data_IF_877575224663
#
_entry.id   IF_877575224663
#
_cell.length_a   1.000
_cell.length_b   1.000
_cell.length_c   1.000
_cell.angle_alpha   90.00
_cell.angle_beta   90.00
_cell.angle_gamma   90.00
#
_symmetry.space_group_name_H-M   'P 1'
#
loop_
_entity.id
_entity.type
_entity.pdbx_description
1 polymer ?
#
# COMPACT_ATOMS: atom_id res chain seq x y z
N UNK A 1 13.61 -11.68 5.46
CA UNK A 1 13.68 -10.40 4.65
C UNK A 1 14.28 -10.56 3.26
N UNK A 2 13.48 -10.38 1.99
CA UNK A 2 14.61 -10.79 0.40
C UNK A 2 15.31 -8.79 0.44
N UNK A 3 16.03 -8.14 1.65
CA UNK A 3 16.91 -7.75 1.48
C UNK A 3 18.44 -8.15 1.79
N UNK A 4 19.38 -7.67 0.84
CA UNK A 4 20.49 -7.78 1.13
C UNK A 4 21.39 -6.97 2.20
N UNK A 5 22.44 -7.71 2.63
CA UNK A 5 23.48 -6.75 3.41
C UNK A 5 23.05 -5.43 3.56
N UNK A 6 23.21 -4.49 2.26
CA UNK A 6 22.84 -2.80 1.51
C UNK A 6 21.61 -2.45 1.94
N UNK A 7 20.56 -3.43 2.52
CA UNK A 7 19.17 -2.92 2.63
C UNK A 7 18.60 -2.87 1.15
N UNK A 8 19.12 -2.76 0.12
CA UNK A 8 18.11 -3.17 -1.41
C UNK A 8 17.18 -4.36 -1.44
N UNK A 9 16.15 -4.34 -1.99
CA UNK A 9 15.60 -5.37 -2.19
C UNK A 9 16.31 -6.32 -3.47
N UNK A 10 16.21 -7.74 -2.60
CA UNK A 10 17.19 -8.71 -3.57
C UNK A 10 16.19 -9.53 -4.86
N UNK A 11 15.27 -9.03 -5.05
CA UNK A 11 14.06 -9.13 -5.71
C UNK A 11 12.91 -8.57 -6.69
N UNK A 12 14.00 -8.08 -7.54
CA UNK A 12 13.91 -7.26 -8.37
C UNK A 12 12.50 -7.06 -9.22
N UNK A 13 12.72 -8.61 -9.46
CA UNK A 13 10.55 -8.92 -10.17
C UNK A 13 9.48 -8.80 -9.15
N UNK A 14 9.74 -8.66 -7.89
CA UNK A 14 8.42 -8.72 -7.29
C UNK A 14 8.45 -6.85 -7.37
N UNK A 15 9.29 -6.51 -7.31
CA UNK A 15 8.59 -4.71 -7.67
C UNK A 15 7.81 -4.41 -8.69
N UNK A 16 8.45 -5.06 -9.62
CA UNK A 16 8.26 -4.87 -11.27
C UNK A 16 6.60 -5.16 -11.23
N UNK A 17 6.41 -6.61 -11.28
CA UNK A 17 4.86 -6.72 -10.92
C UNK A 17 4.13 -6.28 -9.83
N UNK A 18 4.42 -5.91 -8.67
CA UNK A 18 3.77 -4.82 -7.91
C UNK A 18 3.64 -3.51 -8.44
N UNK A 19 4.52 -3.00 -9.53
CA UNK A 19 4.14 -1.69 -10.39
C UNK A 19 3.29 -2.01 -11.54
N UNK A 20 3.51 -3.19 -12.50
CA UNK A 20 2.14 -3.64 -13.01
C UNK A 20 0.70 -3.90 -12.72
N UNK A 21 0.93 -4.78 -11.28
CA UNK A 21 -0.48 -4.93 -10.66
C UNK A 21 -1.04 -3.55 -10.16
N UNK A 22 -0.13 -2.49 -9.59
CA UNK A 22 -0.64 -1.41 -8.90
C UNK A 22 -1.26 -0.02 -10.46
N UNK A 23 -0.49 0.05 -11.16
CA UNK A 23 -0.90 0.98 -12.54
C UNK A 23 -1.86 0.28 -13.51
N UNK A 24 -1.93 -1.15 -13.65
CA UNK A 24 -3.24 -2.07 -14.13
C UNK A 24 -5.10 -1.14 -13.82
N UNK A 25 -5.62 -0.68 -14.86
CA UNK A 25 -7.24 -0.70 -14.22
C UNK A 25 -7.52 -1.86 -13.70
N UNK A 26 -7.56 -3.44 -13.59
CA UNK A 26 -8.63 -4.13 -12.96
C UNK A 26 -8.21 -4.31 -11.83
N UNK A 27 -9.51 -4.33 -10.61
CA UNK A 27 -9.45 -4.11 -9.83
C UNK A 27 -8.95 -5.43 -9.41
N UNK A 28 -8.80 -6.60 -9.99
CA UNK A 28 -7.98 -8.07 -9.19
C UNK A 28 -6.37 -7.61 -9.10
N UNK A 29 -5.86 -6.83 -10.28
CA UNK A 29 -4.57 -6.24 -10.05
C UNK A 29 -4.11 -5.43 -9.14
N UNK A 30 -5.12 -4.79 -8.62
CA UNK A 30 -5.41 -3.90 -7.65
C UNK A 30 -4.84 -4.45 -6.13
N UNK A 31 -5.81 -5.49 -6.82
CA UNK A 31 -6.13 -6.75 -5.20
C UNK A 31 -5.01 -7.37 -4.75
N UNK A 32 -4.16 -7.46 -5.86
CA UNK A 32 -2.66 -8.62 -5.80
C UNK A 32 -1.71 -6.99 -5.46
N UNK A 33 -1.41 -6.56 -5.71
CA UNK A 33 -0.38 -5.28 -5.33
C UNK A 33 -0.76 -5.07 -3.72
N UNK A 34 -2.07 -4.39 -3.24
CA UNK A 34 -2.16 -4.52 -1.73
C UNK A 34 -2.20 -5.54 -0.76
N UNK A 35 -2.35 -6.72 -1.45
CA UNK A 35 -1.94 -8.21 -1.00
C UNK A 35 -0.70 -8.50 -0.57
N UNK A 36 0.27 -8.05 -1.60
CA UNK A 36 1.18 -8.39 -1.44
C UNK A 36 2.12 -6.49 -0.56
N UNK A 37 1.89 -5.89 -0.73
CA UNK A 37 2.09 -4.55 0.40
C UNK A 37 1.30 -4.77 1.69
N UNK A 38 0.85 -5.25 2.16
CA UNK A 38 0.01 -5.66 3.47
C UNK A 38 0.99 -6.88 4.07
N UNK A 39 1.91 -7.97 3.14
CA UNK A 39 2.20 -8.90 3.24
C UNK A 39 3.67 -8.37 3.89
N UNK A 40 4.47 -8.09 2.88
CA UNK A 40 5.80 -7.49 2.69
C UNK A 40 5.78 -5.47 2.75
N UNK A 41 5.53 -5.38 3.95
CA UNK A 41 5.52 -3.55 3.77
C UNK A 41 6.64 -3.08 3.84
N UNK A 42 7.97 -3.81 3.68
CA UNK A 42 9.74 -3.36 3.53
C UNK A 42 9.48 -3.49 2.22
N UNK A 43 9.04 -4.11 1.32
CA UNK A 43 9.79 -4.64 -0.01
C UNK A 43 10.52 -3.49 -0.85
N UNK A 44 10.81 -2.48 -0.40
CA UNK A 44 11.23 -1.34 -1.64
C UNK A 44 12.60 -1.11 -0.12
N UNK A 45 12.82 -1.56 0.60
CA UNK A 45 14.49 -1.97 1.27
C UNK A 45 14.57 0.14 1.24
N UNK A 46 16.06 0.23 0.92
CA UNK A 46 16.46 1.58 1.02
C UNK A 46 16.11 2.28 -0.09
N UNK A 47 15.28 2.13 -0.77
CA UNK A 47 14.78 2.58 -2.07
C UNK A 47 13.11 3.38 -1.65
N UNK A 48 12.92 3.20 -0.52
CA UNK A 48 11.46 3.33 -0.37
C UNK A 48 11.11 4.68 -0.18
N UNK A 49 12.16 5.60 -0.01
CA UNK A 49 11.95 7.26 -0.11
C UNK A 49 11.33 7.56 -1.64
N UNK A 50 11.94 6.97 -2.43
CA UNK A 50 12.07 7.07 -3.87
C UNK A 50 10.31 6.36 -4.61
N UNK A 51 9.71 5.98 -3.61
CA UNK A 51 8.88 5.15 -4.03
C UNK A 51 7.24 5.87 -3.49
N UNK A 52 7.63 6.59 -2.79
CA UNK A 52 6.51 6.89 -1.38
C UNK A 52 5.18 8.12 -2.32
N UNK A 53 5.88 8.56 -2.97
CA UNK A 53 4.26 9.61 -4.01
C UNK A 53 3.61 7.96 -5.08
N UNK A 54 4.70 6.90 -5.39
CA UNK A 54 3.54 5.75 -6.37
C UNK A 54 3.18 5.15 -5.54
N UNK A 55 3.72 4.75 -3.86
CA UNK A 55 2.63 4.03 -3.02
C UNK A 55 1.21 4.59 -2.57
N UNK A 56 1.67 5.85 -2.31
CA UNK A 56 0.53 7.03 -1.69
C UNK A 56 -0.54 6.87 -2.74
N UNK A 57 -0.37 7.27 -4.23
CA UNK A 57 -0.98 7.32 -5.37
C UNK A 57 -1.85 5.94 -5.11
N UNK A 58 -1.18 4.54 -5.10
CA UNK A 58 -1.95 3.69 -5.47
C UNK A 58 -2.71 3.66 -4.32
N UNK A 59 -2.51 3.69 -3.11
CA UNK A 59 -3.25 3.68 -1.85
C UNK A 59 -4.45 4.84 -2.03
N UNK A 60 -4.86 6.13 -2.35
CA UNK A 60 -5.48 6.87 -3.23
C UNK A 60 -6.58 6.25 -3.98
N UNK A 61 -5.98 5.86 -4.92
CA UNK A 61 -6.91 4.96 -6.32
C UNK A 61 -7.59 3.71 -5.78
N UNK A 62 -7.04 2.71 -5.16
CA UNK A 62 -7.48 1.66 -4.16
C UNK A 62 -8.64 1.96 -3.24
N UNK A 63 -8.71 2.94 -2.16
CA UNK A 63 -9.93 3.34 -1.29
C UNK A 63 -10.59 4.03 -2.50
N UNK A 64 -10.68 4.79 -3.43
CA UNK A 64 -11.32 5.27 -4.13
C UNK A 64 -12.28 4.67 -5.04
N UNK A 65 -11.89 3.06 -5.24
CA UNK A 65 -12.58 2.07 -6.20
C UNK A 65 -13.93 2.01 -5.75
N UNK A 66 -15.01 1.57 -6.57
CA UNK A 66 -16.73 1.24 -6.24
C UNK A 66 -16.36 -0.59 -5.95
N UNK A 67 -15.45 -0.84 -5.33
CA UNK A 67 -15.13 -2.45 -4.63
C UNK A 67 -14.64 -2.54 -3.63
N UNK A 68 -15.80 -2.65 -2.35
CA UNK A 68 -15.51 -2.94 -0.90
C UNK A 68 -14.07 -3.55 -0.33
N UNK A 69 -14.06 -4.69 -1.33
CA UNK A 69 -12.99 -5.69 -0.66
C UNK A 69 -11.79 -4.98 -1.39
N UNK A 70 -11.60 -4.57 -2.59
CA UNK A 70 -10.31 -3.48 -2.34
C UNK A 70 -10.34 -2.73 -1.75
N UNK A 71 -10.83 -1.57 -1.60
CA UNK A 71 -11.38 -0.40 -0.42
C UNK A 71 -10.37 -1.01 1.16
N UNK A 72 -11.36 -2.17 1.65
CA UNK A 72 -11.00 -2.67 2.66
C UNK A 72 -9.21 -2.94 2.91
N UNK A 73 -8.78 -3.99 1.87
CA UNK A 73 -7.39 -4.37 1.25
C UNK A 73 -6.62 -3.35 1.31
N UNK A 74 -7.11 -2.24 0.75
CA UNK A 74 -6.13 -0.68 0.86
C UNK A 74 -5.95 -0.18 2.03
N UNK A 75 -7.15 -0.09 3.19
CA UNK A 75 -6.87 0.30 4.25
C UNK A 75 -6.37 -0.35 4.87
N UNK A 76 -6.08 -1.63 4.93
CA UNK A 76 -5.09 -3.18 5.40
C UNK A 76 -3.34 -2.71 5.35
N UNK A 77 -3.40 -2.26 3.92
CA UNK A 77 -2.04 -2.01 3.19
C UNK A 77 -1.65 -0.95 3.70
N UNK A 78 -2.32 0.00 3.99
CA UNK A 78 -1.76 1.35 4.41
C UNK A 78 -1.50 1.19 5.80
N UNK A 79 -2.11 0.99 6.94
CA UNK A 79 -2.23 0.60 8.51
C UNK A 79 -0.45 -0.29 8.54
N UNK A 80 -0.81 -1.89 7.37
CA UNK A 80 0.98 -2.19 7.78
C UNK A 80 1.91 -1.51 7.14
N UNK A 81 1.78 -0.73 5.84
CA UNK A 81 3.06 0.38 5.74
C UNK A 81 3.31 1.15 6.78
N UNK A 82 2.21 1.67 7.14
CA UNK A 82 2.42 3.08 8.15
C UNK A 82 3.34 2.40 9.55
N UNK A 83 2.55 0.94 10.05
CA UNK A 83 2.93 -0.11 10.89
C UNK A 83 4.23 -0.32 11.00
N UNK A 84 5.11 -0.73 9.94
CA UNK A 84 6.11 -0.75 9.56
C UNK A 84 7.07 0.14 9.89
N UNK A 85 6.70 1.72 9.54
CA UNK A 85 7.13 2.74 10.01
C UNK A 85 7.25 3.80 10.91
N UNK A 86 6.74 3.01 11.51
CA UNK A 86 6.32 3.80 12.92
C UNK A 86 7.36 5.04 13.35
N UNK A 87 8.99 4.82 13.43
CA UNK A 87 9.70 5.20 13.57
C UNK A 87 10.05 6.54 12.82
N UNK A 88 9.43 6.07 11.16
CA UNK A 88 9.65 7.82 10.27
C UNK A 88 8.61 8.22 10.09
N UNK A 89 8.72 9.78 11.30
CA UNK A 89 7.78 10.87 11.13
C UNK A 89 7.46 11.26 9.87
N UNK A 90 7.69 11.53 8.98
CA UNK A 90 8.25 11.70 7.47
C UNK A 90 7.09 10.84 6.87
N UNK A 91 7.20 9.43 6.87
CA UNK A 91 5.90 9.10 6.26
C UNK A 91 5.01 8.73 7.24
N UNK A 92 4.22 9.11 8.45
CA UNK A 92 3.16 9.21 8.65
C UNK A 92 2.47 10.34 8.51
N UNK A 93 3.27 11.76 8.20
CA UNK A 93 3.11 12.69 8.07
C UNK A 93 2.48 12.67 6.35
N UNK A 94 3.20 12.23 5.36
CA UNK A 94 2.15 11.52 4.10
C UNK A 94 1.53 10.72 3.65
N UNK A 95 1.00 10.07 4.53
CA UNK A 95 -0.32 9.51 4.36
C UNK A 95 -1.66 9.71 5.39
N UNK A 96 -1.45 11.07 6.63
CA UNK A 96 -2.45 11.85 7.10
C UNK A 96 -3.55 11.85 6.56
N UNK A 97 -3.26 12.81 5.47
CA UNK A 97 -4.58 12.72 4.10
C UNK A 97 -5.25 11.82 3.46
N UNK A 98 -4.80 10.48 4.25
CA UNK A 98 -5.82 9.28 3.64
C UNK A 98 -6.66 9.21 4.93
N UNK A 99 -6.44 9.05 6.02
CA UNK A 99 -7.01 8.89 7.28
C UNK A 99 -8.75 9.19 7.01
N UNK A 100 -9.06 10.36 6.43
CA UNK A 100 -10.44 10.29 6.33
C UNK A 100 -11.07 9.84 5.51
N UNK A 101 -10.54 9.21 4.53
CA UNK A 101 -11.00 8.39 3.19
C UNK A 101 -10.91 6.82 3.75
N UNK A 102 -9.74 6.20 4.90
CA UNK A 102 -10.25 5.34 5.22
C UNK A 102 -10.93 4.97 6.29
N UNK A 103 -11.76 6.08 7.15
CA UNK A 103 -12.52 5.75 8.22
C UNK A 103 -14.14 5.76 7.42
N UNK A 104 -13.85 6.27 6.02
CA UNK A 104 -15.05 5.78 5.35
C UNK A 104 -15.50 4.67 4.76
N UNK A 105 -14.16 3.95 4.45
CA UNK A 105 -14.82 2.56 4.19
C UNK A 105 -15.57 1.59 5.03
N UNK A 106 -15.42 1.48 6.85
CA UNK A 106 -16.02 0.85 7.62
C UNK A 106 -17.53 1.48 7.94
N UNK A 107 -17.87 2.61 7.52
CA UNK A 107 -18.91 3.58 7.85
C UNK A 107 -20.64 2.73 6.90
N UNK A 108 -20.02 2.16 5.59
CA UNK A 108 -21.19 1.15 4.94
C UNK A 108 -21.20 0.08 5.34
N UNK A 109 -20.15 -0.94 5.72
CA UNK A 109 -20.49 -2.35 6.11
C UNK A 109 -21.42 -2.67 7.46
N UNK A 110 -22.23 -1.66 8.49
CA UNK A 110 -22.79 -1.87 9.17
C UNK A 110 -24.54 -1.56 8.91
N UNK A 111 -24.66 -2.10 7.96
CA UNK A 111 -26.49 -2.20 8.00
C UNK A 111 -26.84 -3.26 7.29
N UNK A 112 -26.47 -4.38 8.03
CA UNK A 112 -27.45 -6.16 7.35
C UNK A 112 -27.33 -6.71 8.93
#
# INVERSE_FOLDING_TARGET
NHLDDDGNNSWPELLNFLFQCANSPSNDMKDSALIMLTNVPGVFGNQQSSYLVVIKQLFQQSINVPDSNVQVKAVKAICAFVLHHYRVTEIQKHFTDLLPNMMRVRLYKKIE
#
